data_IF_760925249068
#
_entry.id   IF_760925249068
#
_cell.length_a   1.000
_cell.length_b   1.000
_cell.length_c   1.000
_cell.angle_alpha   90.00
_cell.angle_beta   90.00
_cell.angle_gamma   90.00
#
_symmetry.space_group_name_H-M   'P 1'
#
loop_
_entity.id
_entity.type
_entity.pdbx_description
1 polymer ?
#
# COMPACT_ATOMS: atom_id res chain seq x y z
N UNK A 1 10.66 1.75 -4.60
CA UNK A 1 11.05 1.48 -5.56
C UNK A 1 10.43 1.15 -6.87
N UNK A 2 8.39 0.96 -5.99
CA UNK A 2 7.54 0.89 -7.34
C UNK A 2 7.41 2.25 -7.79
N UNK A 3 6.99 3.16 -6.71
CA UNK A 3 6.83 4.09 -7.07
C UNK A 3 7.83 5.25 -8.22
N UNK A 4 8.93 4.95 -7.85
CA UNK A 4 10.42 5.29 -8.73
C UNK A 4 10.16 4.82 -9.93
N UNK A 5 9.53 3.80 -10.71
CA UNK A 5 9.41 2.70 -11.96
C UNK A 5 8.62 3.43 -12.50
N UNK A 6 6.94 3.80 -11.65
CA UNK A 6 5.89 4.24 -12.66
C UNK A 6 6.57 6.23 -12.69
N UNK A 7 7.14 7.34 -12.18
CA UNK A 7 7.81 7.93 -12.00
C UNK A 7 8.84 7.83 -13.59
N UNK A 8 9.55 7.30 -13.85
CA UNK A 8 10.70 6.81 -14.68
C UNK A 8 9.77 6.63 -15.99
N UNK A 9 8.48 5.63 -15.52
CA UNK A 9 8.01 5.58 -16.90
C UNK A 9 6.80 6.50 -17.25
N UNK A 10 6.23 7.61 -16.64
CA UNK A 10 5.76 9.29 -16.72
C UNK A 10 6.69 9.83 -18.01
N UNK A 11 8.12 9.60 -17.25
CA UNK A 11 8.90 10.67 -17.82
C UNK A 11 9.33 9.79 -19.18
N UNK A 12 9.63 8.52 -19.55
CA UNK A 12 9.67 7.58 -20.55
C UNK A 12 8.69 8.22 -21.91
N UNK A 13 7.04 8.35 -20.65
CA UNK A 13 5.94 8.47 -22.32
C UNK A 13 5.61 9.66 -22.16
N UNK A 14 6.18 10.54 -21.43
CA UNK A 14 5.86 12.01 -21.46
C UNK A 14 5.36 12.22 -23.10
N UNK A 15 5.89 11.94 -24.14
CA UNK A 15 5.56 12.21 -25.39
C UNK A 15 4.68 11.62 -25.93
N UNK A 16 4.33 10.90 -25.38
CA UNK A 16 3.12 9.81 -26.25
C UNK A 16 1.63 10.12 -26.02
N UNK A 17 0.79 10.71 -27.01
CA UNK A 17 -0.60 11.16 -26.91
C UNK A 17 -1.05 10.17 -27.34
N UNK A 18 -2.34 10.03 -26.12
CA UNK A 18 -3.53 9.26 -26.09
C UNK A 18 -4.52 10.19 -25.67
N UNK A 19 -6.22 8.91 -25.98
CA UNK A 19 -7.39 9.39 -25.01
C UNK A 19 -7.35 9.25 -23.85
N UNK A 20 -7.48 10.54 -23.17
CA UNK A 20 -8.02 10.31 -21.74
C UNK A 20 -9.39 10.51 -21.73
N UNK A 21 -9.94 9.58 -20.92
CA UNK A 21 -11.58 8.90 -20.52
C UNK A 21 -11.67 9.06 -19.31
N UNK A 22 -13.16 9.54 -19.24
CA UNK A 22 -14.00 8.97 -17.96
C UNK A 22 -15.19 8.38 -18.12
N UNK A 23 -15.78 7.74 -16.80
CA UNK A 23 -16.37 6.28 -17.73
C UNK A 23 -16.71 5.96 -18.75
N UNK A 24 -14.89 5.15 -19.12
CA UNK A 24 -14.87 4.90 -20.03
C UNK A 24 -15.35 5.32 -21.54
N UNK A 25 -15.63 6.25 -21.71
CA UNK A 25 -15.81 7.14 -23.03
C UNK A 25 -14.71 8.07 -23.37
N UNK A 26 -14.86 8.27 -24.33
CA UNK A 26 -14.00 9.21 -24.86
C UNK A 26 -13.76 11.25 -24.01
N UNK A 27 -12.94 11.54 -23.50
CA UNK A 27 -13.26 12.83 -23.02
C UNK A 27 -12.01 13.94 -23.98
N UNK A 28 -10.79 13.99 -23.39
CA UNK A 28 -9.74 14.86 -23.75
C UNK A 28 -8.52 14.35 -24.19
N UNK A 29 -7.57 14.74 -24.89
CA UNK A 29 -6.34 14.14 -25.58
C UNK A 29 -5.34 14.31 -23.90
N UNK A 30 -4.63 13.56 -23.87
CA UNK A 30 -3.19 13.53 -22.97
C UNK A 30 -2.20 13.11 -23.43
N UNK A 31 -1.10 12.75 -22.28
CA UNK A 31 -0.60 11.80 -22.78
C UNK A 31 -0.45 10.62 -21.62
N UNK A 32 0.81 9.56 -22.11
CA UNK A 32 0.52 8.11 -21.61
C UNK A 32 1.41 8.82 -20.23
N UNK A 33 2.56 9.39 -20.33
CA UNK A 33 3.22 10.24 -19.35
C UNK A 33 2.25 10.61 -18.13
N UNK A 34 1.67 11.03 -18.36
CA UNK A 34 0.60 12.18 -17.36
C UNK A 34 -0.28 11.28 -16.72
N UNK A 35 -0.45 9.78 -17.07
CA UNK A 35 -1.03 8.66 -16.85
C UNK A 35 -0.49 7.93 -15.68
N UNK A 36 1.38 7.65 -15.73
CA UNK A 36 2.11 6.77 -15.14
C UNK A 36 2.33 8.14 -13.75
N UNK A 37 2.26 9.25 -14.41
CA UNK A 37 3.00 10.25 -13.35
C UNK A 37 1.49 10.22 -11.86
N UNK A 38 0.29 10.07 -12.40
CA UNK A 38 -0.52 9.82 -11.54
C UNK A 38 -0.53 8.76 -10.81
N UNK A 39 -0.39 7.55 -11.30
CA UNK A 39 0.03 6.22 -10.46
C UNK A 39 0.94 6.66 -9.37
N UNK A 40 2.03 7.49 -9.86
CA UNK A 40 2.90 7.34 -8.79
C UNK A 40 3.10 8.41 -7.51
N UNK A 41 1.79 10.03 -8.11
CA UNK A 41 1.67 10.83 -7.18
C UNK A 41 0.61 10.12 -6.16
N UNK A 42 -0.54 9.20 -6.51
CA UNK A 42 -1.36 8.24 -5.58
C UNK A 42 -0.36 7.58 -4.45
N UNK A 43 0.41 7.00 -5.68
CA UNK A 43 1.48 6.00 -3.99
C UNK A 43 2.01 6.67 -3.10
N UNK A 44 2.27 8.14 -3.70
CA UNK A 44 3.42 8.87 -2.46
C UNK A 44 2.92 9.41 -1.39
N UNK A 45 1.05 9.95 -1.82
CA UNK A 45 0.40 9.83 -0.96
C UNK A 45 -0.02 8.88 0.38
N UNK A 46 -0.18 7.63 -0.55
CA UNK A 46 -0.43 6.71 0.63
C UNK A 46 1.02 6.01 1.26
N UNK A 47 2.31 6.34 0.40
CA UNK A 47 3.37 5.67 1.76
C UNK A 47 3.20 7.09 3.09
N UNK A 48 2.95 7.95 2.95
CA UNK A 48 3.17 9.18 4.12
C UNK A 48 1.81 8.72 4.96
N UNK A 49 0.54 8.24 4.32
CA UNK A 49 -0.54 7.54 5.60
C UNK A 49 0.38 6.76 6.07
N UNK A 50 0.56 5.53 5.24
CA UNK A 50 1.61 4.43 6.28
C UNK A 50 2.56 4.72 7.59
N UNK A 51 3.22 6.03 7.07
CA UNK A 51 4.26 6.53 7.86
C UNK A 51 3.69 7.01 8.83
N UNK A 52 2.73 7.58 8.67
CA UNK A 52 1.45 8.59 10.05
C UNK A 52 1.11 7.21 10.70
N UNK A 53 0.83 6.31 10.05
CA UNK A 53 -0.10 5.39 11.18
C UNK A 53 0.88 4.28 11.71
N UNK A 54 1.97 4.48 10.86
CA UNK A 54 2.90 3.34 11.89
C UNK A 54 3.73 4.54 12.87
N UNK A 55 3.17 5.28 12.98
CA UNK A 55 3.63 6.35 14.45
C UNK A 55 3.65 6.18 15.52
N UNK A 56 2.07 5.65 15.20
CA UNK A 56 1.11 5.18 16.50
C UNK A 56 1.94 3.94 17.35
N UNK A 57 2.68 3.14 16.72
CA UNK A 57 3.49 1.87 17.03
C UNK A 57 4.47 2.63 18.29
N UNK A 58 4.92 3.74 18.21
CA UNK A 58 6.07 3.94 19.21
C UNK A 58 5.59 4.17 20.55
N UNK A 59 4.07 4.83 20.60
CA UNK A 59 3.97 4.28 21.75
C UNK A 59 3.55 3.17 22.65
N UNK A 60 4.30 2.97 23.87
CA UNK A 60 3.89 1.62 24.02
C UNK A 60 3.37 1.80 25.78
N UNK A 61 2.89 0.19 25.79
CA UNK A 61 2.39 -0.20 27.63
C UNK A 61 3.58 -1.01 28.44
N UNK A 62 4.69 -0.44 28.21
CA UNK A 62 5.95 -1.33 28.66
C UNK A 62 5.95 -1.38 29.88
N UNK A 63 6.06 -2.35 30.34
CA UNK A 63 6.11 -2.19 31.99
C UNK A 63 4.60 -1.63 33.08
N UNK A 64 3.40 -1.94 31.94
CA UNK A 64 2.37 -2.01 32.61
C UNK A 64 2.02 -3.30 33.10
N UNK A 65 2.84 -4.95 33.44
CA UNK A 65 2.88 -5.68 34.07
C UNK A 65 1.14 -6.42 33.41
N UNK A 66 0.20 -6.84 34.36
CA UNK A 66 -0.88 -7.71 34.30
C UNK A 66 -1.98 -6.37 33.45
N UNK A 67 -2.46 -5.43 33.77
CA UNK A 67 -3.38 -4.65 33.82
C UNK A 67 -3.23 -3.03 33.29
N UNK A 68 -1.79 -2.82 33.10
CA UNK A 68 -1.53 -1.53 33.44
C UNK A 68 -1.09 -0.79 34.90
N UNK A 69 -1.62 -1.22 36.18
CA UNK A 69 -0.97 -0.85 37.14
C UNK A 69 0.34 -0.57 37.65
N UNK A 70 0.77 -1.55 37.47
CA UNK A 70 2.36 -2.07 37.53
C UNK A 70 2.94 -2.13 39.06
N UNK A 71 1.80 -2.76 39.84
CA UNK A 71 1.54 -2.32 40.96
C UNK A 71 2.63 -4.00 41.54
N UNK A 72 3.26 -4.64 40.61
CA UNK A 72 4.46 -5.27 41.06
C UNK A 72 5.70 -4.95 40.50
N UNK A 73 6.04 -4.20 39.65
CA UNK A 73 7.22 -3.82 39.14
C UNK A 73 8.07 -2.71 40.19
N UNK A 74 9.01 -2.66 40.00
CA UNK A 74 9.92 -1.79 40.57
C UNK A 74 9.58 -0.24 40.10
N UNK A 75 9.60 0.62 41.22
CA UNK A 75 9.95 1.79 40.24
C UNK A 75 11.09 2.30 39.18
N UNK A 76 10.38 2.90 38.59
CA UNK A 76 11.61 3.23 37.04
C UNK A 76 11.33 2.29 36.19
N UNK A 77 10.90 0.94 36.38
CA UNK A 77 10.98 -0.22 35.49
C UNK A 77 10.27 0.52 33.99
N UNK A 78 9.23 0.74 34.06
CA UNK A 78 8.83 0.85 32.76
C UNK A 78 9.49 2.21 31.95
N UNK A 79 10.11 2.72 32.36
CA UNK A 79 10.92 4.22 32.08
C UNK A 79 12.59 3.54 31.54
N UNK A 80 12.68 2.56 32.29
CA UNK A 80 13.90 1.86 32.01
C UNK A 80 13.86 1.00 30.72
N UNK A 81 12.74 0.10 30.95
CA UNK A 81 12.56 -0.56 29.43
C UNK A 81 12.14 0.07 28.57
N UNK A 82 11.37 1.08 28.66
CA UNK A 82 11.46 2.19 27.21
C UNK A 82 12.69 2.25 26.19
N UNK A 83 13.67 3.18 27.39
CA UNK A 83 15.13 3.69 27.18
C UNK A 83 15.47 2.16 26.44
N UNK A 84 15.50 1.21 27.27
CA UNK A 84 16.40 -0.06 26.55
C UNK A 84 16.25 -0.48 25.35
N UNK A 85 14.50 -0.10 24.85
CA UNK A 85 14.06 -0.64 23.57
C UNK A 85 14.20 0.46 22.49
N UNK A 86 14.32 1.75 22.84
CA UNK A 86 14.61 2.93 22.38
C UNK A 86 16.05 2.54 21.91
N UNK A 87 17.20 2.54 22.32
CA UNK A 87 18.34 1.63 22.30
C UNK A 87 19.04 0.76 21.51
N UNK A 88 18.17 -0.47 21.88
CA UNK A 88 18.54 -2.04 21.26
C UNK A 88 18.01 -1.62 19.33
N UNK A 89 16.86 -0.62 19.32
CA UNK A 89 16.13 -0.92 18.05
C UNK A 89 16.45 0.57 17.01
N UNK A 90 16.72 1.50 17.92
CA UNK A 90 16.91 2.89 17.29
C UNK A 90 15.89 3.71 16.78
N UNK A 91 14.35 2.98 17.49
CA UNK A 91 13.40 4.08 17.19
C UNK A 91 13.12 4.78 18.55
N UNK A 92 12.47 6.00 18.24
CA UNK A 92 12.38 6.81 19.94
C UNK A 92 10.61 6.39 20.43
N UNK A 93 10.53 5.21 20.92
CA UNK A 93 9.52 4.55 21.53
C UNK A 93 8.98 5.89 22.77
N UNK A 94 8.34 6.00 23.16
CA UNK A 94 7.25 6.54 24.38
C UNK A 94 6.28 5.93 25.03
N UNK A 95 6.74 5.63 26.46
CA UNK A 95 5.70 4.93 27.36
C UNK A 95 4.49 6.09 27.52
N UNK A 96 3.42 5.31 27.17
CA UNK A 96 2.12 5.81 27.59
C UNK A 96 1.61 6.58 28.74
N UNK A 97 0.62 7.37 28.42
CA UNK A 97 0.60 8.41 29.66
C UNK A 97 -0.51 8.05 30.50
N UNK A 98 -1.03 6.65 29.63
CA UNK A 98 -2.27 5.53 30.66
C UNK A 98 -1.83 4.19 30.32
N UNK A 99 -1.30 3.87 31.25
CA UNK A 99 -0.92 1.94 31.01
C UNK A 99 -2.24 1.58 31.22
N UNK A 100 -3.20 1.86 31.68
CA UNK A 100 -4.44 0.69 32.07
C UNK A 100 -5.54 1.11 30.66
N UNK A 101 -5.08 1.94 29.73
CA UNK A 101 -5.97 2.51 28.72
C UNK A 101 -5.22 1.87 28.00
N UNK A 102 -3.76 1.80 27.59
CA UNK A 102 -2.91 1.33 26.61
C UNK A 102 -2.58 -0.08 26.99
N UNK A 103 -2.88 -0.54 27.81
CA UNK A 103 -3.26 -1.94 27.52
C UNK A 103 -4.01 -2.52 27.30
N UNK A 104 -5.51 -2.36 27.09
CA UNK A 104 -6.71 -2.73 26.11
C UNK A 104 -6.74 -2.46 24.88
N UNK A 105 -6.03 -0.50 24.69
CA UNK A 105 -6.47 -0.57 23.34
C UNK A 105 -5.26 -0.77 22.14
N UNK A 106 -6.50 -1.45 21.10
CA UNK A 106 -5.73 -1.84 19.49
C UNK A 106 -6.11 -0.99 18.80
N UNK A 107 -6.30 0.49 19.17
CA UNK A 107 -6.82 1.49 17.79
C UNK A 107 -5.24 1.63 16.68
N UNK A 108 -3.99 1.60 17.43
CA UNK A 108 -2.99 1.67 16.53
C UNK A 108 -3.37 0.33 15.42
N UNK A 109 -3.62 -0.56 15.71
CA UNK A 109 -3.72 -1.80 14.63
C UNK A 109 -4.75 -1.61 13.63
N UNK A 110 -5.73 -1.28 14.45
CA UNK A 110 -6.95 -1.01 13.36
C UNK A 110 -6.45 0.88 12.60
N UNK A 111 -5.83 1.25 13.02
CA UNK A 111 -5.20 2.58 12.58
C UNK A 111 -4.12 2.28 11.39
N UNK A 112 -3.32 1.20 11.44
CA UNK A 112 -2.35 0.97 10.70
C UNK A 112 -3.02 -0.31 9.30
N UNK A 113 -3.90 -1.09 9.92
CA UNK A 113 -4.13 -1.59 8.99
C UNK A 113 -5.48 -1.22 8.08
N UNK A 114 -6.51 -0.17 8.57
CA UNK A 114 -6.78 0.91 7.51
C UNK A 114 -6.40 1.55 6.30
N UNK A 115 -4.84 2.03 7.07
CA UNK A 115 -3.49 2.49 6.00
C UNK A 115 -3.28 1.27 5.03
N UNK A 116 -3.08 0.48 5.48
CA UNK A 116 -2.87 -0.91 4.39
C UNK A 116 -4.17 -1.42 3.67
N UNK A 117 -5.36 -0.93 3.88
CA UNK A 117 -6.45 -1.14 3.39
C UNK A 117 -6.46 -0.36 1.93
N UNK A 118 -6.41 0.98 2.44
CA UNK A 118 -6.38 2.25 1.54
C UNK A 118 -5.12 2.19 0.55
N UNK A 119 -4.24 1.47 0.93
CA UNK A 119 -2.89 1.06 -0.62
C UNK A 119 -3.39 0.09 -1.04
N UNK A 120 -4.62 -0.73 -0.33
CA UNK A 120 -4.67 -2.00 -1.53
C UNK A 120 -5.94 -2.11 -2.70
N UNK A 121 -6.49 -1.11 -2.34
CA UNK A 121 -7.33 0.19 -3.13
C UNK A 121 -7.12 0.68 -4.29
N UNK A 122 -6.06 1.78 -4.21
CA UNK A 122 -5.20 2.49 -4.87
C UNK A 122 -4.19 1.15 -5.61
N UNK A 123 -3.67 0.12 -5.41
CA UNK A 123 -3.12 -0.49 -6.34
C UNK A 123 -4.24 -1.21 -6.78
N UNK A 124 -5.01 -2.00 -6.22
CA UNK A 124 -6.02 -2.59 -7.00
C UNK A 124 -6.80 -1.89 -8.55
N UNK A 125 -7.07 -0.73 -8.42
CA UNK A 125 -7.16 0.67 -9.27
C UNK A 125 -6.34 0.44 -9.85
N UNK A 126 -5.21 0.88 -10.07
CA UNK A 126 -3.93 0.65 -10.82
C UNK A 126 -3.74 -0.37 -11.29
N UNK A 127 -3.64 -1.61 -11.36
CA UNK A 127 -3.59 -2.84 -11.93
C UNK A 127 -4.83 -3.02 -12.47
N UNK A 128 -6.04 -2.77 -12.03
CA UNK A 128 -7.43 -2.73 -13.42
C UNK A 128 -7.08 -1.68 -14.67
N UNK A 129 -6.58 -0.59 -14.46
CA UNK A 129 -6.27 -0.17 -15.14
C UNK A 129 -5.15 -0.46 -15.96
N UNK A 130 -4.41 -0.61 -15.85
CA UNK A 130 -3.03 -1.25 -16.42
C UNK A 130 -3.48 -2.92 -17.12
N UNK A 131 -4.62 -3.68 -16.73
CA UNK A 131 -5.52 -4.28 -17.50
C UNK A 131 -5.83 -4.27 -19.13
N UNK A 132 -6.96 -3.05 -18.20
CA UNK A 132 -7.70 -2.41 -19.32
C UNK A 132 -7.11 -2.07 -20.58
N UNK A 133 -6.36 -0.83 -20.20
CA UNK A 133 -5.51 -0.45 -21.27
C UNK A 133 -4.72 -1.13 -22.12
N UNK A 134 -4.00 -2.35 -21.46
CA UNK A 134 -3.26 -3.12 -22.36
C UNK A 134 -3.84 -4.62 -23.02
N UNK A 135 -5.33 -4.11 -23.04
CA UNK A 135 -6.63 -5.20 -23.33
C UNK A 135 -5.72 -5.49 -25.02
N UNK A 136 -6.31 -6.58 -25.40
CA UNK A 136 -6.47 -6.84 -27.01
C UNK A 136 -5.49 -7.92 -27.41
N UNK A 137 -4.55 -7.77 -28.66
CA UNK A 137 -4.12 -6.29 -29.05
C UNK A 137 -4.99 -5.41 -30.00
N UNK A 138 -6.23 -6.66 -30.59
CA UNK A 138 -6.93 -6.20 -31.65
C UNK A 138 -8.05 -5.89 -31.49
N UNK A 139 -9.07 -6.78 -30.77
CA UNK A 139 -10.45 -6.71 -29.97
C UNK A 139 -10.25 -5.34 -28.20
N UNK A 140 -9.24 -4.87 -28.33
CA UNK A 140 -9.12 -4.10 -26.97
C UNK A 140 -8.50 -2.61 -27.32
N UNK A 141 -8.43 -1.95 -26.19
CA UNK A 141 -7.55 -0.59 -26.21
C UNK A 141 -6.36 -0.74 -26.92
N UNK A 142 -5.41 -1.60 -26.45
CA UNK A 142 -4.24 -2.04 -26.96
C UNK A 142 -3.18 -0.39 -26.83
N UNK A 143 -3.57 0.20 -25.69
CA UNK A 143 -2.47 1.53 -25.48
C UNK A 143 -1.22 0.99 -25.41
N UNK A 144 -0.73 -0.12 -24.81
CA UNK A 144 0.31 -0.47 -24.54
C UNK A 144 0.34 -2.04 -24.21
N UNK A 145 1.57 -2.34 -24.45
CA UNK A 145 1.96 -3.84 -23.37
C UNK A 145 2.56 -3.84 -22.69
N UNK A 146 2.27 -5.11 -21.65
CA UNK A 146 2.66 -5.61 -20.46
C UNK A 146 3.93 -6.80 -21.03
N UNK A 147 4.82 -6.96 -20.48
CA UNK A 147 5.62 -8.39 -20.43
C UNK A 147 5.04 -9.08 -20.53
N UNK A 148 5.65 -10.62 -21.07
CA UNK A 148 4.90 -11.74 -21.04
C UNK A 148 5.94 -12.55 -19.49
N UNK A 149 4.97 -12.77 -18.73
CA UNK A 149 5.49 -12.84 -17.45
C UNK A 149 5.13 -14.59 -17.54
N UNK A 150 5.51 -15.48 -18.22
CA UNK A 150 4.53 -17.08 -18.34
C UNK A 150 4.23 -17.04 -19.25
N UNK A 151 4.61 -18.64 -19.89
CA UNK A 151 4.44 -19.22 -21.02
C UNK A 151 2.28 -18.60 -21.03
N UNK A 152 2.44 -18.42 -22.73
CA UNK A 152 1.37 -18.29 -23.49
C UNK A 152 0.28 -19.31 -22.86
N UNK A 153 -1.17 -19.62 -23.42
CA UNK A 153 -2.12 -20.20 -23.58
C UNK A 153 -1.64 -21.47 -24.37
N UNK A 154 -1.91 -22.86 -23.99
CA UNK A 154 -1.47 -23.98 -24.71
C UNK A 154 -2.60 -23.80 -26.02
N UNK A 155 -3.91 -23.59 -25.30
CA UNK A 155 -4.74 -23.46 -26.68
C UNK A 155 -5.02 -21.91 -28.05
N UNK A 156 -4.27 -20.94 -27.05
CA UNK A 156 -4.34 -19.40 -27.81
C UNK A 156 -3.20 -19.40 -27.81
N UNK A 157 -1.49 -19.86 -28.67
CA UNK A 157 -0.42 -19.43 -28.78
C UNK A 157 -0.20 -17.63 -29.16
N UNK A 158 0.81 -17.24 -28.40
CA UNK A 158 1.15 -15.96 -28.09
C UNK A 158 -0.11 -15.06 -27.49
N UNK A 159 -1.00 -15.41 -26.87
CA UNK A 159 -2.03 -14.57 -25.84
C UNK A 159 -1.00 -14.75 -24.49
N UNK A 160 -0.69 -13.52 -24.34
CA UNK A 160 0.31 -13.02 -23.21
C UNK A 160 -0.83 -12.32 -22.41
N UNK A 161 -1.03 -13.06 -21.21
CA UNK A 161 -1.90 -12.56 -20.05
C UNK A 161 -1.29 -11.77 -19.14
N UNK A 162 -2.29 -10.66 -18.63
CA UNK A 162 -1.56 -9.78 -17.84
C UNK A 162 -1.65 -10.58 -16.37
N UNK A 163 -0.74 -11.35 -15.90
CA UNK A 163 -0.59 -12.37 -14.67
C UNK A 163 -0.17 -11.38 -13.58
N UNK A 164 0.49 -10.68 -13.78
CA UNK A 164 1.27 -9.69 -12.69
C UNK A 164 0.31 -8.90 -12.00
N UNK A 165 -0.15 -7.58 -13.00
CA UNK A 165 -1.48 -7.45 -12.48
C UNK A 165 -2.85 -8.05 -11.92
N UNK A 166 -3.23 -9.53 -12.33
CA UNK A 166 -3.97 -9.98 -11.87
C UNK A 166 -3.95 -10.43 -10.72
N UNK A 167 -2.75 -11.27 -10.15
CA UNK A 167 -2.05 -11.43 -8.99
C UNK A 167 -1.99 -10.35 -7.92
N UNK A 168 -1.72 -9.12 -8.28
CA UNK A 168 -2.04 -8.19 -7.53
C UNK A 168 -3.08 -7.92 -7.03
N UNK A 169 -4.20 -7.61 -8.11
CA UNK A 169 -5.41 -7.38 -7.87
C UNK A 169 -5.64 -8.87 -6.25
N UNK A 170 -5.51 -9.66 -6.54
CA UNK A 170 -5.92 -10.90 -5.64
C UNK A 170 -5.00 -10.85 -4.40
N UNK A 171 -4.11 -10.66 -4.25
CA UNK A 171 -3.61 -9.73 -2.92
C UNK A 171 -4.32 -8.57 -2.43
N UNK A 172 -4.71 -7.69 -3.24
CA UNK A 172 -5.75 -6.89 -2.41
C UNK A 172 -6.64 -6.58 -2.20
N UNK A 173 -7.56 -8.13 -2.73
CA UNK A 173 -8.42 -8.34 -2.15
C UNK A 173 -8.83 -9.25 -1.07
N UNK A 174 -7.50 -10.02 -0.86
CA UNK A 174 -6.94 -10.15 0.32
C UNK A 174 -6.69 -9.71 1.50
N UNK A 175 -6.31 -8.78 1.25
CA UNK A 175 -5.89 -7.29 2.22
C UNK A 175 -7.07 -6.62 2.48
N UNK A 176 -7.70 -6.42 1.58
CA UNK A 176 -9.15 -5.55 1.98
C UNK A 176 -10.09 -6.42 2.92
N UNK A 177 -10.22 -7.80 2.31
CA UNK A 177 -10.95 -8.65 3.47
C UNK A 177 -10.51 -9.27 4.55
N UNK A 178 -9.09 -9.03 4.71
CA UNK A 178 -8.74 -9.48 6.41
C UNK A 178 -8.79 -8.38 7.44
N UNK A 179 -8.86 -7.00 7.04
CA UNK A 179 -9.14 -5.89 7.60
C UNK A 179 -10.43 -5.31 8.40
N UNK A 180 -10.23 -5.47 9.94
CA UNK A 180 -11.03 -5.71 10.40
C UNK A 180 -11.95 -7.10 11.05
N UNK A 181 -11.39 -8.14 10.95
CA UNK A 181 -11.41 -9.53 11.22
C UNK A 181 -10.71 -9.81 12.64
N UNK A 182 -10.40 -9.28 14.15
CA UNK A 182 -10.09 -9.61 15.04
C UNK A 182 -10.55 -11.11 15.40
#
# INVERSE_FOLDING_TARGET
>A
FRRVLFRSKGEEFAHIIKMGRTQLEDAVPMTLGQTFNGFASILRDEIRHLNEAAADFLTVNMGATAIGTGICAEPGYAEKCVKALCEITGFDFKLSSDLVGATSDTSCLVGYASALKRIAVKVNKICNDLRLLASGPRCGLGEFNLPAMQPGSSIMPGKVNPVIPEVMNQICYKVMGKIGRA
#
